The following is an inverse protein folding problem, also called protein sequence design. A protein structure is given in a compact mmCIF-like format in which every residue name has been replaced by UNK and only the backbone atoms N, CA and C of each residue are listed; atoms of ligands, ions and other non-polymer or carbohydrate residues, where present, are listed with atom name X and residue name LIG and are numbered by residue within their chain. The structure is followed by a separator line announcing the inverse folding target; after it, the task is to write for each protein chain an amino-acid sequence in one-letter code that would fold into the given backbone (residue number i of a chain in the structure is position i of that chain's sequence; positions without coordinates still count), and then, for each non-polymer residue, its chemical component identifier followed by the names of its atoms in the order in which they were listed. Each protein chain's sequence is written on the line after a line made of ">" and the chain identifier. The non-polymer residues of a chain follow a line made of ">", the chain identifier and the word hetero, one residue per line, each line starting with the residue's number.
data_IF_073915727698
#
_entry.id   IF_073915727698
#
_cell.length_a   1.000
_cell.length_b   1.000
_cell.length_c   1.000
_cell.angle_alpha   90.00
_cell.angle_beta   90.00
_cell.angle_gamma   90.00
#
_symmetry.space_group_name_H-M   'P 1'
#
loop_
_entity.id
_entity.type
_entity.pdbx_description
1 polymer ?
#
# COMPACT_ATOMS: atom_id res chain seq x y z
N UNK A 1 21.49 33.73 -26.79
CA UNK A 1 20.11 32.89 -26.65
C UNK A 1 20.57 31.78 -26.05
N UNK A 2 21.18 30.85 -26.92
CA UNK A 2 21.12 28.92 -26.43
C UNK A 2 22.35 29.04 -25.27
N UNK A 3 23.45 30.18 -24.86
CA UNK A 3 23.88 29.44 -23.76
C UNK A 3 23.34 30.38 -22.59
N UNK A 4 22.75 30.95 -22.52
CA UNK A 4 21.61 31.38 -21.22
C UNK A 4 20.46 30.47 -21.24
N UNK A 5 20.36 29.92 -22.61
CA UNK A 5 18.63 28.79 -22.09
C UNK A 5 19.23 27.81 -22.03
N UNK A 6 20.82 27.09 -22.17
CA UNK A 6 21.69 26.08 -21.26
C UNK A 6 21.68 26.32 -20.24
N UNK A 7 22.04 27.60 -19.55
CA UNK A 7 22.39 27.82 -18.51
C UNK A 7 20.85 27.78 -17.56
N UNK A 8 20.43 28.23 -17.71
CA UNK A 8 18.71 28.11 -17.04
C UNK A 8 18.20 26.86 -17.03
N UNK A 9 18.31 26.16 -17.45
CA UNK A 9 17.56 24.24 -18.02
C UNK A 9 18.40 23.64 -16.78
N UNK A 10 19.81 23.98 -16.61
CA UNK A 10 20.99 23.38 -15.54
C UNK A 10 20.60 23.88 -14.08
N UNK A 11 20.68 25.42 -14.46
CA UNK A 11 20.91 26.26 -12.77
C UNK A 11 19.30 26.38 -12.36
N UNK A 12 18.21 25.99 -12.84
CA UNK A 12 16.98 25.91 -12.18
C UNK A 12 17.01 24.41 -11.69
N UNK A 13 17.01 23.43 -11.89
CA UNK A 13 16.88 22.23 -11.43
C UNK A 13 17.86 21.78 -10.48
N UNK A 14 19.00 22.63 -10.50
CA UNK A 14 20.06 22.30 -9.27
C UNK A 14 19.46 23.36 -8.20
N UNK A 15 19.32 24.57 -8.22
CA UNK A 15 18.49 25.20 -6.65
C UNK A 15 17.41 24.62 -6.48
N UNK A 16 16.77 23.72 -7.52
CA UNK A 16 15.37 23.12 -6.61
C UNK A 16 15.94 22.13 -6.06
N UNK A 17 16.54 20.88 -6.44
CA UNK A 17 17.44 20.22 -5.88
C UNK A 17 18.30 20.24 -4.44
N UNK A 18 18.91 21.60 -4.44
CA UNK A 18 19.32 22.27 -3.39
C UNK A 18 18.37 22.33 -2.54
N UNK A 19 17.19 23.49 -2.80
CA UNK A 19 16.60 23.74 -1.76
C UNK A 19 15.83 22.72 -1.18
N UNK A 20 15.71 21.73 -1.99
CA UNK A 20 14.86 20.73 -1.85
C UNK A 20 15.52 19.87 -0.57
N UNK A 21 16.81 19.85 -0.75
CA UNK A 21 17.99 19.00 0.38
C UNK A 21 17.74 19.98 1.73
N UNK A 22 17.51 20.80 1.34
CA UNK A 22 17.15 22.26 2.67
C UNK A 22 16.09 22.16 3.68
N UNK A 23 15.01 21.67 2.35
CA UNK A 23 13.66 21.31 2.86
C UNK A 23 13.23 20.19 3.42
N UNK A 24 13.63 19.13 3.19
CA UNK A 24 13.62 18.07 3.21
C UNK A 24 13.64 17.74 4.96
N UNK A 25 13.39 18.35 6.08
CA UNK A 25 13.65 17.67 7.28
C UNK A 25 12.75 16.81 7.85
N UNK A 26 12.82 15.96 9.08
CA UNK A 26 12.35 15.11 9.57
C UNK A 26 10.83 15.39 9.55
N UNK A 27 10.37 16.22 9.78
CA UNK A 27 8.67 16.81 9.22
C UNK A 27 8.44 16.84 8.32
N UNK A 28 8.81 17.27 7.07
CA UNK A 28 8.63 17.19 5.82
C UNK A 28 8.80 15.45 5.22
N UNK A 29 9.92 15.00 5.98
CA UNK A 29 9.99 13.34 5.14
C UNK A 29 8.81 12.78 6.20
N UNK A 30 8.34 12.97 7.17
CA UNK A 30 7.41 12.30 8.18
C UNK A 30 5.84 12.40 7.29
N UNK A 31 5.38 13.87 6.63
CA UNK A 31 4.32 14.01 5.82
C UNK A 31 4.40 13.45 5.26
N UNK A 32 6.05 13.41 4.23
CA UNK A 32 5.67 13.48 2.21
C UNK A 32 6.19 12.10 2.27
N UNK A 33 6.57 10.78 3.14
CA UNK A 33 7.17 9.65 2.77
C UNK A 33 6.49 8.49 3.63
N UNK A 34 7.20 9.14 5.17
CA UNK A 34 7.08 7.48 6.15
C UNK A 34 5.62 7.44 6.44
N UNK A 35 4.76 8.45 6.41
CA UNK A 35 3.20 8.40 6.50
C UNK A 35 2.20 7.83 5.61
N UNK A 36 2.25 8.56 4.53
CA UNK A 36 1.28 7.53 3.08
C UNK A 36 1.48 6.89 2.83
N UNK A 37 2.77 6.28 2.57
CA UNK A 37 3.77 5.27 2.03
C UNK A 37 4.23 4.35 2.62
N UNK A 38 4.78 4.48 4.07
CA UNK A 38 5.47 3.29 4.18
C UNK A 38 4.64 2.79 5.44
N UNK A 39 4.48 0.93 5.56
CA UNK A 39 3.71 0.60 6.28
C UNK A 39 4.96 0.19 7.81
N UNK A 40 5.91 0.39 8.20
CA UNK A 40 6.98 0.32 8.81
C UNK A 40 7.77 1.71 8.52
N UNK A 41 8.05 2.71 9.78
CA UNK A 41 9.07 3.73 9.64
C UNK A 41 10.59 3.36 9.27
N UNK A 42 10.99 4.16 7.73
CA UNK A 42 12.46 3.76 7.30
C UNK A 42 13.49 3.84 8.32
N UNK A 43 14.28 3.55 8.12
CA UNK A 43 15.72 3.77 9.39
C UNK A 43 16.14 5.27 8.78
N UNK A 44 16.51 5.78 10.10
CA UNK A 44 16.63 7.08 10.10
C UNK A 44 17.60 7.62 8.44
N UNK A 45 18.87 6.64 7.80
CA UNK A 45 19.79 7.12 7.31
C UNK A 45 19.29 7.27 6.04
N UNK A 46 18.11 6.81 5.74
CA UNK A 46 17.00 6.92 4.55
C UNK A 46 16.98 8.66 4.09
N UNK A 47 16.86 9.02 5.23
CA UNK A 47 16.34 10.57 5.20
C UNK A 47 17.90 11.38 4.74
N UNK A 48 18.95 10.76 5.20
CA UNK A 48 19.57 11.52 4.99
C UNK A 48 20.37 11.13 4.05
N UNK A 49 20.31 10.34 3.42
CA UNK A 49 21.23 9.34 2.17
C UNK A 49 19.99 10.01 0.57
N UNK A 50 18.62 10.54 1.33
CA UNK A 50 17.88 11.27 0.36
C UNK A 50 18.00 13.20 0.57
N UNK A 51 18.76 13.71 1.13
CA UNK A 51 18.84 14.57 1.30
C UNK A 51 20.54 14.56 0.44
N UNK A 52 21.79 13.74 0.84
CA UNK A 52 22.78 14.22 0.41
C UNK A 52 22.65 13.57 -1.12
N UNK A 53 21.87 13.04 -1.94
CA UNK A 53 21.18 12.41 -2.91
C UNK A 53 21.29 13.90 -3.78
N UNK A 54 20.37 14.21 -3.39
CA UNK A 54 19.40 16.17 -3.85
C UNK A 54 20.50 17.08 -3.77
N UNK A 55 21.34 17.14 -2.59
CA UNK A 55 22.93 18.38 -2.85
C UNK A 55 23.43 17.84 -3.78
N UNK A 56 24.41 16.43 -3.97
CA UNK A 56 25.10 16.23 -5.15
C UNK A 56 24.62 16.42 -6.38
N UNK A 57 23.55 15.79 -6.24
CA UNK A 57 22.88 16.15 -8.03
C UNK A 57 22.52 17.75 -7.69
N UNK A 58 22.25 18.50 -7.02
CA UNK A 58 22.03 19.86 -6.91
C UNK A 58 23.35 20.81 -7.65
N UNK A 59 24.33 20.00 -6.85
CA UNK A 59 26.30 20.33 -7.01
C UNK A 59 26.88 20.14 -8.36
N UNK A 60 26.28 18.87 -8.97
CA UNK A 60 26.61 18.46 -9.77
C UNK A 60 26.03 19.35 -11.73
N UNK A 61 24.50 19.77 -10.77
CA UNK A 61 24.25 20.69 -12.23
C UNK A 61 24.55 21.50 -12.31
N UNK A 62 24.69 22.18 -11.13
CA UNK A 62 25.65 23.50 -10.70
C UNK A 62 26.53 23.85 -11.49
N UNK A 63 27.69 23.03 -11.28
CA UNK A 63 29.49 22.95 -11.77
C UNK A 63 29.01 22.48 -13.83
N UNK A 64 28.00 21.37 -13.92
CA UNK A 64 27.83 21.47 -15.37
C UNK A 64 27.22 22.51 -16.36
N UNK A 65 26.17 23.67 -15.55
CA UNK A 65 26.01 24.79 -15.44
C UNK A 65 27.31 25.85 -15.97
N UNK A 66 28.03 25.82 -14.61
CA UNK A 66 29.31 27.14 -14.71
C UNK A 66 30.44 26.24 -15.95
N UNK A 67 30.24 25.17 -16.31
CA UNK A 67 31.42 24.47 -17.61
C UNK A 67 31.05 24.40 -19.16
N UNK A 68 29.61 24.87 -18.61
CA UNK A 68 28.82 25.05 -19.79
C UNK A 68 29.19 26.58 -20.61
N UNK A 69 30.69 27.21 -20.91
CA UNK A 69 31.03 28.71 -21.32
C UNK A 69 30.35 28.46 -22.63
N UNK A 70 30.73 27.94 -23.67
CA UNK A 70 29.99 28.27 -24.74
C UNK A 70 29.38 26.73 -25.34
N UNK A 71 27.97 26.85 -25.06
CA UNK A 71 27.39 25.66 -25.80
C UNK A 71 27.56 25.64 -27.18
N UNK A 72 27.38 24.77 -28.41
CA UNK A 72 27.15 24.56 -29.39
C UNK A 72 26.09 23.95 -29.31
N UNK A 73 25.37 24.14 -31.18
CA UNK A 73 24.00 23.24 -31.22
C UNK A 73 24.14 21.73 -31.22
N UNK A 74 25.37 21.44 -31.79
CA UNK A 74 25.97 19.99 -32.03
C UNK A 74 26.07 19.44 -30.79
N UNK A 75 26.96 20.03 -29.32
CA UNK A 75 27.22 19.53 -28.54
C UNK A 75 26.21 19.59 -27.69
N UNK A 76 24.87 20.50 -27.21
CA UNK A 76 23.62 19.88 -27.08
C UNK A 76 23.01 18.79 -28.02
N UNK A 77 23.04 18.94 -29.11
CA UNK A 77 22.60 17.74 -29.86
C UNK A 77 22.95 16.61 -29.27
N UNK A 78 24.56 16.44 -29.09
CA UNK A 78 25.19 14.89 -28.43
C UNK A 78 24.87 14.92 -26.87
N UNK A 79 24.35 15.91 -26.07
CA UNK A 79 24.17 15.63 -24.53
C UNK A 79 22.60 14.83 -24.86
N UNK A 80 22.03 15.67 -25.22
CA UNK A 80 20.29 15.34 -25.75
C UNK A 80 20.21 13.89 -26.05
N UNK A 81 20.96 13.52 -26.89
CA UNK A 81 20.83 12.17 -27.92
C UNK A 81 21.80 11.20 -26.78
N UNK A 82 23.09 11.18 -25.76
CA UNK A 82 23.30 10.67 -24.78
C UNK A 82 22.37 10.19 -23.63
N UNK A 83 21.21 11.60 -23.33
CA UNK A 83 20.63 11.41 -22.71
C UNK A 83 19.65 10.19 -22.55
N UNK A 84 18.91 10.86 -23.95
CA UNK A 84 18.08 9.48 -24.83
C UNK A 84 18.30 8.21 -24.60
N UNK A 85 19.46 8.17 -24.79
CA UNK A 85 20.05 6.89 -25.20
C UNK A 85 20.24 6.18 -23.80
N UNK A 86 21.09 6.61 -22.67
CA UNK A 86 21.29 6.47 -21.24
C UNK A 86 19.58 5.81 -21.12
N UNK A 87 18.40 6.58 -21.09
CA UNK A 87 17.14 6.47 -20.31
C UNK A 87 16.64 4.95 -21.31
N UNK A 88 16.78 4.76 -22.90
CA UNK A 88 16.75 3.81 -23.27
C UNK A 88 17.30 2.81 -22.93
N UNK A 89 18.82 2.88 -22.13
CA UNK A 89 19.36 1.97 -22.03
C UNK A 89 18.87 1.35 -20.62
N UNK A 90 18.92 1.97 -19.63
CA UNK A 90 18.50 2.04 -18.32
C UNK A 90 17.17 1.17 -18.52
N UNK A 91 15.98 1.29 -19.50
CA UNK A 91 14.50 0.77 -19.31
C UNK A 91 15.06 -0.01 -20.37
N UNK A 92 15.87 -0.42 -21.14
CA UNK A 92 16.01 -2.05 -21.61
C UNK A 92 16.95 -2.99 -20.63
N UNK A 93 18.10 -2.49 -19.66
CA UNK A 93 18.52 -2.84 -18.67
C UNK A 93 17.75 -3.43 -17.45
N UNK A 94 16.90 -2.12 -17.08
CA UNK A 94 15.73 -2.95 -16.44
C UNK A 94 14.84 -3.96 -16.63
N UNK A 95 14.66 -3.74 -17.59
CA UNK A 95 13.76 -4.88 -18.27
C UNK A 95 13.98 -6.22 -18.02
N UNK A 96 15.38 -6.27 -18.47
CA UNK A 96 16.37 -7.68 -19.03
C UNK A 96 16.58 -8.08 -17.59
N UNK A 97 17.04 -7.19 -16.41
CA UNK A 97 17.19 -7.53 -15.05
C UNK A 97 15.53 -7.80 -14.48
N UNK A 98 14.27 -7.62 -14.83
CA UNK A 98 13.17 -7.64 -14.27
C UNK A 98 12.95 -8.67 -14.44
N UNK A 99 12.87 -9.83 -12.75
CA UNK A 99 12.62 -10.95 -12.77
C UNK A 99 11.20 -11.18 -12.02
N UNK A 100 10.53 -12.31 -12.40
CA UNK A 100 8.74 -11.96 -12.26
C UNK A 100 8.84 -12.72 -10.21
N UNK A 101 8.45 -11.52 -9.62
CA UNK A 101 8.46 -11.93 -8.41
C UNK A 101 8.55 -13.40 -7.53
N UNK A 102 7.58 -14.51 -8.31
CA UNK A 102 8.22 -15.89 -7.89
C UNK A 102 9.66 -16.29 -8.37
N UNK A 103 10.15 -15.39 -8.92
CA UNK A 103 12.17 -16.16 -8.94
C UNK A 103 12.71 -15.04 -7.84
N UNK A 104 12.33 -14.18 -7.40
CA UNK A 104 13.06 -13.71 -6.64
C UNK A 104 13.58 -14.66 -5.41
N UNK A 105 14.66 -14.42 -4.60
CA UNK A 105 15.10 -14.90 -3.07
C UNK A 105 14.24 -14.74 -2.54
N UNK A 106 13.35 -14.22 -2.67
CA UNK A 106 12.39 -13.61 -1.26
C UNK A 106 10.86 -13.43 -1.55
N UNK A 107 10.02 -14.40 -2.08
CA UNK A 107 8.89 -13.97 -2.79
C UNK A 107 8.15 -13.46 -1.96
N UNK A 108 7.54 -12.75 -2.36
CA UNK A 108 6.25 -11.95 -0.93
C UNK A 108 5.24 -12.96 -1.50
N UNK A 109 4.79 -13.23 0.21
CA UNK A 109 3.32 -14.68 0.19
C UNK A 109 2.02 -14.32 -0.77
N UNK A 110 2.03 -12.87 -0.81
CA UNK A 110 0.57 -13.21 -1.99
C UNK A 110 0.77 -13.11 -3.22
N UNK A 111 2.30 -13.47 -3.54
CA UNK A 111 2.60 -13.83 -5.12
C UNK A 111 2.68 -15.11 -4.92
N UNK A 112 2.88 -16.15 -3.89
CA UNK A 112 2.90 -17.02 -3.28
C UNK A 112 1.62 -17.78 -3.45
N UNK A 113 0.96 -17.19 -2.68
CA UNK A 113 -0.80 -17.55 -2.46
C UNK A 113 -1.75 -17.30 -4.07
N UNK A 114 -1.14 -15.98 -4.58
CA UNK A 114 -2.01 -15.29 -5.21
C UNK A 114 -1.45 -15.55 -7.18
N UNK A 115 -2.48 -14.88 -7.99
CA UNK A 115 -2.08 -15.08 -9.33
C UNK A 115 -2.89 -13.19 -9.87
N UNK A 116 -2.52 -13.23 -11.00
CA UNK A 116 -2.74 -11.87 -11.08
C UNK A 116 -4.49 -11.46 -11.29
N UNK A 117 -4.96 -10.52 -10.97
CA UNK A 117 -6.51 -10.64 -11.18
C UNK A 117 -6.70 -9.42 -12.01
N UNK A 118 -7.72 -9.31 -13.14
CA UNK A 118 -8.19 -7.74 -14.11
C UNK A 118 -9.06 -7.29 -13.03
N UNK A 119 -9.36 -7.20 -11.90
CA UNK A 119 -10.03 -6.52 -11.25
C UNK A 119 -9.84 -6.06 -10.02
N UNK A 120 -8.98 -6.78 -9.08
CA UNK A 120 -8.13 -6.32 -7.94
C UNK A 120 -6.79 -6.42 -8.35
N UNK A 121 -6.22 -6.22 -9.38
CA UNK A 121 -4.56 -6.54 -9.97
C UNK A 121 -4.39 -7.88 -9.54
N UNK A 122 -4.41 -8.19 -7.99
CA UNK A 122 -4.31 -9.72 -7.69
C UNK A 122 -4.85 -10.27 -7.06
N UNK A 123 -5.14 -11.48 -6.58
CA UNK A 123 -5.93 -12.36 -5.87
C UNK A 123 -5.42 -13.45 -5.06
N UNK A 124 -5.48 -14.15 -4.46
CA UNK A 124 -5.64 -15.21 -3.43
C UNK A 124 -6.12 -16.42 -4.82
N UNK A 125 -5.32 -17.60 -5.23
CA UNK A 125 -6.13 -18.75 -5.66
C UNK A 125 -6.89 -19.62 -4.84
N UNK A 126 -8.27 -19.91 -5.46
CA UNK A 126 -8.99 -20.47 -4.49
C UNK A 126 -8.47 -22.10 -4.47
N UNK A 127 -8.94 -22.86 -3.55
CA UNK A 127 -8.40 -23.97 -2.71
C UNK A 127 -7.17 -23.80 -2.77
N UNK A 128 -6.42 -23.10 -1.83
CA UNK A 128 -4.82 -22.95 -2.22
C UNK A 128 -4.07 -23.35 -0.66
N UNK A 129 -3.49 -23.99 -0.63
CA UNK A 129 -2.98 -24.20 1.11
C UNK A 129 -1.43 -23.85 0.81
N UNK A 130 -0.58 -22.80 1.76
CA UNK A 130 0.36 -22.76 2.02
C UNK A 130 1.42 -22.62 3.24
N UNK A 131 1.92 -23.46 3.76
CA UNK A 131 3.47 -23.40 5.23
C UNK A 131 4.08 -22.49 4.59
N UNK A 132 4.53 -21.29 5.05
CA UNK A 132 5.26 -20.68 4.71
C UNK A 132 5.95 -19.77 6.22
N UNK A 133 6.88 -19.56 6.83
CA UNK A 133 7.64 -18.88 7.69
C UNK A 133 8.46 -17.70 6.88
N UNK A 134 7.96 -16.50 7.46
CA UNK A 134 8.44 -14.89 7.07
C UNK A 134 10.08 -15.29 7.26
N UNK A 135 10.39 -14.57 5.37
CA UNK A 135 11.96 -14.28 5.90
C UNK A 135 12.71 -13.63 6.92
N UNK A 136 13.52 -13.25 7.59
CA UNK A 136 14.10 -13.06 9.20
C UNK A 136 13.27 -14.20 10.18
N UNK A 137 13.52 -15.43 9.78
CA UNK A 137 13.21 -15.94 11.12
C UNK A 137 12.13 -16.80 11.87
N UNK A 138 10.88 -16.17 11.49
CA UNK A 138 9.39 -16.86 11.80
C UNK A 138 8.98 -17.85 12.02
N UNK A 139 8.12 -18.39 12.57
CA UNK A 139 7.62 -19.78 12.86
C UNK A 139 7.13 -19.89 11.07
N UNK A 140 7.02 -21.05 10.72
CA UNK A 140 5.84 -21.34 9.92
C UNK A 140 4.65 -21.82 10.01
N UNK A 141 4.11 -20.77 9.36
CA UNK A 141 2.82 -21.00 9.84
C UNK A 141 1.90 -21.43 8.50
N UNK A 142 0.74 -21.65 8.53
CA UNK A 142 -0.20 -22.34 7.38
C UNK A 142 -1.40 -21.08 6.88
N UNK A 143 -1.22 -20.99 5.88
CA UNK A 143 -2.38 -20.27 5.44
C UNK A 143 -3.41 -20.85 4.01
N UNK A 144 -4.12 -21.15 4.69
CA UNK A 144 -5.05 -21.68 3.61
C UNK A 144 -6.42 -20.42 3.10
N UNK A 145 -6.67 -20.91 2.03
CA UNK A 145 -7.43 -20.17 0.26
C UNK A 145 -8.54 -21.03 0.72
N UNK A 146 -9.63 -20.65 0.71
CA UNK A 146 -11.02 -21.11 0.31
C UNK A 146 -11.52 -21.23 -0.78
N UNK A 147 -12.83 -21.72 -1.30
CA UNK A 147 -13.06 -21.74 -2.78
C UNK A 147 -13.27 -20.74 -3.59
N UNK A 148 -13.55 -19.38 -2.76
CA UNK A 148 -13.65 -17.98 -3.02
C UNK A 148 -12.41 -17.24 -2.88
N UNK A 149 -11.34 -17.59 -2.75
CA UNK A 149 -10.07 -16.94 -2.95
C UNK A 149 -9.78 -16.03 -1.48
N UNK A 150 -10.55 -16.49 -0.37
CA UNK A 150 -10.96 -16.08 0.94
C UNK A 150 -9.97 -16.98 1.60
N UNK A 151 -8.85 -15.97 3.05
CA UNK A 151 -8.59 -16.39 4.26
C UNK A 151 -9.70 -17.28 4.73
N UNK A 152 -8.87 -18.42 5.05
CA UNK A 152 -9.99 -19.45 6.06
C UNK A 152 -9.24 -20.22 7.14
N UNK A 153 -9.71 -21.16 7.93
CA UNK A 153 -9.17 -21.93 8.80
C UNK A 153 -8.87 -23.41 8.35
N UNK A 154 -9.18 -23.51 6.98
CA UNK A 154 -8.75 -24.64 5.99
C UNK A 154 -8.90 -24.24 4.77
N UNK A 155 -8.42 -24.53 3.34
CA UNK A 155 -8.94 -24.48 2.27
C UNK A 155 -10.30 -25.50 1.97
N UNK A 156 -10.59 -26.42 2.54
CA UNK A 156 -12.38 -27.60 2.28
C UNK A 156 -13.31 -26.50 3.18
N UNK A 157 -12.97 -24.97 4.16
CA UNK A 157 -13.87 -24.13 4.41
C UNK A 157 -14.94 -23.78 3.42
N UNK A 158 -16.21 -24.34 4.33
CA UNK A 158 -17.12 -24.05 3.01
C UNK A 158 -18.13 -22.92 3.87
N UNK A 159 -18.33 -21.74 3.26
CA UNK A 159 -18.76 -20.63 3.58
C UNK A 159 -19.85 -21.11 4.01
N UNK A 160 -21.23 -21.06 4.79
CA UNK A 160 -22.70 -20.72 4.90
C UNK A 160 -23.41 -19.24 4.54
N UNK A 161 -23.91 -19.35 3.25
CA UNK A 161 -24.14 -17.73 3.36
C UNK A 161 -25.11 -17.18 4.40
N UNK A 162 -25.99 -18.52 4.91
CA UNK A 162 -26.92 -17.95 5.81
C UNK A 162 -26.51 -18.13 7.28
N UNK A 163 -25.25 -17.83 7.49
CA UNK A 163 -24.53 -17.76 8.42
C UNK A 163 -24.45 -16.53 9.28
N UNK A 164 -24.90 -15.85 10.38
CA UNK A 164 -24.47 -14.77 10.81
C UNK A 164 -23.12 -14.72 10.99
N UNK A 165 -22.58 -13.66 9.69
CA UNK A 165 -21.07 -13.26 9.55
C UNK A 165 -20.51 -12.05 9.16
N UNK A 166 -19.65 -12.10 9.81
CA UNK A 166 -18.45 -10.98 9.67
C UNK A 166 -17.98 -11.39 8.86
N UNK A 167 -17.74 -10.58 8.29
CA UNK A 167 -16.73 -9.95 7.01
C UNK A 167 -15.47 -9.33 6.93
N UNK A 168 -14.26 -9.59 7.21
CA UNK A 168 -13.52 -9.13 7.49
C UNK A 168 -12.52 -8.55 6.03
N UNK A 169 -12.13 -7.37 6.36
CA UNK A 169 -11.39 -7.18 4.41
C UNK A 169 -10.58 -5.84 4.70
N UNK A 170 -9.33 -6.05 4.31
CA UNK A 170 -8.31 -5.01 4.20
C UNK A 170 -6.94 -5.70 3.91
N UNK A 171 -6.03 -5.35 4.15
CA UNK A 171 -4.21 -5.72 3.86
C UNK A 171 -3.62 -6.52 4.66
N UNK A 172 -2.28 -7.19 4.82
CA UNK A 172 -1.87 -8.10 5.12
C UNK A 172 -2.39 -8.25 6.81
N UNK A 173 -2.38 -6.99 7.53
CA UNK A 173 -2.44 -7.41 9.15
C UNK A 173 -3.70 -8.03 8.99
N UNK A 174 -5.27 -7.30 8.01
CA UNK A 174 -6.60 -8.24 8.19
C UNK A 174 -5.84 -9.75 7.95
N UNK A 175 -5.16 -9.76 6.84
CA UNK A 175 -4.64 -11.43 6.24
C UNK A 175 -4.59 -12.22 7.53
N UNK A 176 -3.72 -11.71 8.75
CA UNK A 176 -3.11 -12.30 9.77
C UNK A 176 -1.75 -12.76 9.46
N UNK A 177 -0.81 -11.69 8.55
CA UNK A 177 0.51 -12.35 7.71
C UNK A 177 1.64 -12.59 9.46
N UNK A 178 2.22 -13.76 9.08
CA UNK A 178 2.94 -14.03 10.13
C UNK A 178 2.01 -15.08 11.16
N UNK A 179 1.00 -15.50 10.88
CA UNK A 179 -0.13 -16.08 11.78
C UNK A 179 -0.75 -17.16 11.52
N UNK A 180 -0.79 -18.06 12.42
CA UNK A 180 -1.68 -19.15 12.04
C UNK A 180 -2.69 -18.95 12.70
N UNK A 181 -4.28 -19.36 11.76
CA UNK A 181 -5.51 -18.88 11.50
C UNK A 181 -6.30 -18.43 12.77
N UNK A 182 -5.79 -19.14 13.65
CA UNK A 182 -6.70 -18.87 15.24
C UNK A 182 -6.20 -18.18 16.08
N UNK A 183 -4.91 -17.71 15.38
CA UNK A 183 -4.12 -16.35 16.11
C UNK A 183 -4.46 -15.01 15.88
N UNK A 184 -5.08 -15.14 14.37
CA UNK A 184 -5.64 -14.00 13.92
C UNK A 184 -6.54 -13.26 14.59
N UNK A 185 -6.66 -12.00 14.49
CA UNK A 185 -7.79 -11.21 15.37
C UNK A 185 -9.10 -11.40 14.34
N UNK A 186 -8.98 -12.03 13.34
CA UNK A 186 -10.46 -12.37 12.63
C UNK A 186 -11.17 -13.39 13.00
N UNK A 187 -10.15 -14.89 13.22
CA UNK A 187 -10.73 -15.92 14.33
C UNK A 187 -11.27 -15.41 15.34
N UNK A 188 -10.52 -14.40 16.46
CA UNK A 188 -10.61 -14.37 17.67
C UNK A 188 -11.77 -13.58 17.45
N UNK A 189 -12.10 -12.76 16.82
CA UNK A 189 -13.39 -12.17 16.27
C UNK A 189 -14.69 -13.33 16.40
N UNK A 190 -14.63 -13.91 15.57
CA UNK A 190 -15.67 -14.82 15.23
C UNK A 190 -15.87 -15.88 16.06
N UNK A 191 -15.03 -16.19 16.73
CA UNK A 191 -14.80 -17.10 18.09
C UNK A 191 -15.84 -16.49 19.05
N UNK A 192 -15.53 -14.91 19.51
CA UNK A 192 -16.44 -14.55 20.48
C UNK A 192 -17.79 -13.76 20.25
N UNK A 193 -18.04 -13.70 18.92
CA UNK A 193 -19.45 -13.66 18.32
C UNK A 193 -19.72 -14.64 17.96
N UNK A 194 -19.44 -15.77 18.04
CA UNK A 194 -20.20 -16.87 17.56
C UNK A 194 -20.54 -16.84 16.22
N UNK A 195 -19.87 -16.31 15.43
CA UNK A 195 -19.94 -16.00 13.71
C UNK A 195 -19.22 -16.64 13.14
N UNK A 196 -19.76 -16.58 11.71
CA UNK A 196 -19.27 -17.48 10.60
C UNK A 196 -17.50 -16.12 9.93
N UNK A 197 -16.91 -16.11 10.10
CA UNK A 197 -15.98 -15.14 9.19
C UNK A 197 -15.81 -15.52 8.13
N UNK A 198 -15.96 -14.17 6.82
CA UNK A 198 -15.08 -13.77 5.78
C UNK A 198 -14.65 -13.18 5.45
N UNK A 199 -12.84 -13.61 5.19
CA UNK A 199 -12.02 -12.65 5.20
C UNK A 199 -11.41 -12.50 4.11
N UNK A 200 -12.16 -11.50 3.49
CA UNK A 200 -11.72 -11.25 1.93
C UNK A 200 -10.17 -10.45 2.06
N UNK A 201 -9.67 -10.20 3.00
CA UNK A 201 -8.39 -9.29 2.91
C UNK A 201 -7.45 -10.25 2.07
N UNK A 202 -6.60 -9.49 1.05
CA UNK A 202 -5.33 -9.84 0.57
C UNK A 202 -4.00 -8.84 1.01
N UNK A 203 -3.43 -9.04 1.27
CA UNK A 203 -1.42 -8.52 1.64
C UNK A 203 -1.24 -7.58 0.30
N UNK A 204 -0.71 -6.31 0.75
CA UNK A 204 -0.51 -5.12 -0.35
C UNK A 204 -1.55 -4.46 -1.00
N UNK A 205 -2.75 -4.79 -0.15
CA UNK A 205 -4.14 -4.44 -0.72
C UNK A 205 -3.58 -2.57 -0.24
N UNK A 206 -4.68 -1.78 -1.18
CA UNK A 206 -5.02 -0.60 -1.28
C UNK A 206 -6.51 -0.50 -0.39
N UNK A 207 -7.28 0.86 0.04
CA UNK A 207 -8.51 0.58 0.55
C UNK A 207 -9.19 0.12 -0.97
N UNK A 208 -9.44 0.28 -2.24
CA UNK A 208 -9.93 0.30 -3.32
C UNK A 208 -9.95 -1.27 -3.19
N UNK A 209 -9.35 -2.12 -3.40
CA UNK A 209 -9.09 -3.28 -3.42
C UNK A 209 -9.77 -4.20 -2.13
N UNK A 210 -9.47 -3.66 -1.04
CA UNK A 210 -10.46 -3.88 -0.23
C UNK A 210 -12.10 -3.82 0.13
N UNK A 211 -12.38 -2.89 -0.98
CA UNK A 211 -13.63 -2.28 -1.19
C UNK A 211 -14.17 -3.11 -1.83
N UNK A 212 -13.55 -3.27 -3.08
CA UNK A 212 -13.87 -4.24 -4.22
C UNK A 212 -14.02 -5.56 -3.65
N UNK A 213 -12.89 -6.21 -3.16
CA UNK A 213 -13.57 -7.87 -2.28
C UNK A 213 -14.43 -7.66 -1.33
N UNK A 214 -14.92 -6.28 -0.23
CA UNK A 214 -15.58 -6.17 0.65
C UNK A 214 -17.26 -6.73 0.06
N UNK A 215 -17.13 -5.61 -1.23
CA UNK A 215 -18.93 -5.43 -1.80
C UNK A 215 -18.98 -6.82 -2.52
N UNK A 216 -17.86 -7.96 -3.29
CA UNK A 216 -18.52 -9.27 -3.74
C UNK A 216 -18.52 -9.82 -2.70
N UNK A 217 -18.65 -10.25 -1.39
CA UNK A 217 -18.59 -10.79 0.03
C UNK A 217 -19.83 -10.40 0.04
N UNK A 218 -20.17 -9.12 0.21
CA UNK A 218 -21.59 -8.78 1.07
C UNK A 218 -22.79 -9.42 -0.22
N UNK A 219 -22.50 -9.10 -1.31
CA UNK A 219 -23.45 -9.44 -1.83
C UNK A 219 -23.88 -11.19 -2.11
N UNK A 220 -23.12 -11.79 -2.04
CA UNK A 220 -22.98 -13.38 -1.84
C UNK A 220 -23.68 -13.80 -0.68
N UNK A 221 -23.97 -12.79 0.45
CA UNK A 221 -24.16 -13.11 2.25
C UNK A 221 -25.74 -13.62 2.08
N UNK A 222 -26.41 -13.77 3.00
CA UNK A 222 -27.63 -13.44 3.30
C UNK A 222 -27.66 -12.87 4.38
N UNK A 223 -27.16 -13.11 5.24
CA UNK A 223 -26.72 -12.42 6.90
C UNK A 223 -25.92 -11.62 7.53
N UNK A 224 -24.74 -11.11 6.63
CA UNK A 224 -23.55 -10.07 7.01
C UNK A 224 -24.33 -9.17 8.10
N UNK A 225 -23.29 -9.36 9.41
CA UNK A 225 -23.80 -8.61 10.45
C UNK A 225 -23.04 -7.43 10.79
N UNK A 226 -21.37 -7.66 10.54
CA UNK A 226 -20.86 -6.62 10.55
C UNK A 226 -19.44 -6.54 9.52
N UNK A 227 -19.13 -5.38 8.55
CA UNK A 227 -18.03 -5.65 8.27
C UNK A 227 -17.52 -4.88 9.00
N UNK A 228 -15.75 -5.47 9.08
CA UNK A 228 -14.92 -5.22 9.82
C UNK A 228 -13.74 -4.62 8.44
N UNK A 229 -13.20 -3.61 8.25
CA UNK A 229 -11.91 -3.55 7.46
C UNK A 229 -11.04 -2.35 8.00
N UNK A 230 -9.71 -3.35 7.36
CA UNK A 230 -8.62 -2.57 8.10
C UNK A 230 -7.91 -1.20 7.22
N UNK A 231 -7.56 -0.04 7.86
CA UNK A 231 -7.11 0.84 7.47
C UNK A 231 -5.56 0.98 7.76
N UNK A 232 -5.02 1.42 6.59
CA UNK A 232 -3.59 1.86 7.11
C UNK A 232 -2.99 3.01 6.70
N UNK A 233 -2.25 4.00 6.82
CA UNK A 233 -1.76 4.82 6.12
C UNK A 233 -1.33 4.63 4.80
N UNK A 234 -0.23 3.53 5.11
CA UNK A 234 0.59 3.32 4.02
C UNK A 234 -0.63 2.73 2.37
N UNK A 235 -1.77 2.96 2.61
CA UNK A 235 -3.04 2.89 1.97
C UNK A 235 -3.07 3.97 0.74
N UNK A 236 -2.53 5.25 1.46
CA UNK A 236 -2.80 6.55 0.75
C UNK A 236 -1.98 6.38 -0.85
N UNK A 237 -0.78 5.71 -0.98
CA UNK A 237 0.24 5.83 -1.91
C UNK A 237 -0.83 4.41 -2.82
N UNK A 238 -1.14 3.55 -2.06
CA UNK A 238 -1.37 2.18 -2.92
C UNK A 238 -2.75 2.45 -3.79
N UNK A 239 -3.46 3.19 -3.03
CA UNK A 239 -4.84 4.11 -3.83
C UNK A 239 -4.72 4.76 -5.23
N UNK A 240 -3.06 5.03 -5.08
CA UNK A 240 -3.20 5.77 -6.52
C UNK A 240 -1.95 4.89 -7.13
N UNK A 241 -1.55 3.74 -7.40
CA UNK A 241 -1.19 2.51 -7.65
C UNK A 241 -1.75 2.35 -9.37
N UNK A 242 -1.22 3.11 -10.56
CA UNK A 242 -2.19 2.76 -11.98
C UNK A 242 -1.55 1.88 -12.66
N UNK A 243 -0.32 1.05 -12.00
CA UNK A 243 -0.10 -0.02 -12.02
C UNK A 243 -0.92 -1.26 -12.43
N UNK A 244 -1.71 -1.47 -11.81
CA UNK A 244 -3.22 -2.11 -11.90
C UNK A 244 -4.39 -1.71 -12.18
N UNK A 245 -5.47 -2.52 -12.46
CA UNK A 245 -6.91 -1.81 -12.48
C UNK A 245 -7.19 -1.13 -10.53
N UNK A 246 -7.52 0.26 -11.04
CA UNK A 246 -7.61 0.63 -9.32
C UNK A 246 -9.11 1.93 -9.74
N UNK A 247 -9.64 2.31 -8.50
CA UNK A 247 -10.89 2.97 -8.10
C UNK A 247 -10.51 4.60 -8.58
N UNK A 248 -10.83 5.55 -9.33
CA UNK A 248 -10.71 6.53 -9.40
C UNK A 248 -12.05 7.37 -9.50
N UNK A 249 -11.83 8.26 -8.41
CA UNK A 249 -13.35 9.55 -8.43
C UNK A 249 -13.34 10.25 -9.68
N UNK A 250 -14.38 9.77 -10.45
CA UNK A 250 -14.68 10.97 -11.45
C UNK A 250 -16.25 11.35 -11.26
N UNK A 251 -16.19 12.60 -11.59
CA UNK A 251 -17.46 12.94 -11.11
C UNK A 251 -18.08 12.77 -10.07
N UNK A 252 -17.63 12.69 -9.23
CA UNK A 252 -17.83 12.35 -7.47
C UNK A 252 -18.46 11.06 -7.35
N UNK A 253 -18.23 9.80 -8.62
CA UNK A 253 -18.63 8.79 -8.55
C UNK A 253 -17.05 7.99 -8.56
N UNK A 254 -16.95 6.18 -7.60
CA UNK A 254 -15.84 5.70 -7.66
C UNK A 254 -16.29 4.84 -8.77
N UNK A 255 -15.04 5.25 -10.18
CA UNK A 255 -15.14 4.29 -11.58
C UNK A 255 -13.90 3.16 -11.13
N UNK A 256 -13.99 1.83 -11.19
CA UNK A 256 -12.47 0.80 -11.89
C UNK A 256 -12.32 1.25 -13.22
N UNK A 257 -11.15 1.71 -12.99
CA UNK A 257 -10.19 2.32 -14.41
C UNK A 257 -8.72 1.03 -14.23
N UNK A 258 -8.80 0.92 -16.21
CA UNK A 258 -7.85 -0.32 -16.22
C UNK A 258 -6.31 0.21 -15.65
N UNK A 259 -5.78 -0.52 -15.20
CA UNK A 259 -3.99 -0.01 -15.04
C UNK A 259 -3.22 0.32 -16.37
N UNK A 260 -2.53 1.44 -16.00
CA UNK A 260 -1.71 2.52 -17.07
C UNK A 260 -0.66 1.26 -18.10
N UNK A 261 -1.60 1.79 -19.13
CA UNK A 261 0.18 1.18 -20.28
C UNK A 261 -0.09 2.27 -21.48
N UNK A 262 1.53 2.62 -21.82
CA UNK A 262 2.99 1.06 -21.49
C UNK A 262 3.40 1.28 -20.45
N UNK A 263 3.75 0.57 -20.07
CA UNK A 263 4.44 0.10 -18.45
C UNK A 263 5.94 0.40 -19.06
N UNK A 264 6.49 1.69 -18.49
CA UNK A 264 7.60 2.13 -18.77
C UNK A 264 8.40 1.69 -17.13
N UNK A 265 9.61 0.49 -17.32
CA UNK A 265 9.98 0.81 -15.90
C UNK A 265 10.73 1.58 -14.76
N UNK A 266 11.43 2.33 -15.80
CA UNK A 266 11.69 3.59 -15.36
C UNK A 266 10.99 4.45 -14.70
N UNK A 267 9.77 4.48 -15.38
CA UNK A 267 8.48 4.75 -14.74
C UNK A 267 7.94 4.40 -13.19
N UNK A 268 7.74 3.25 -13.04
CA UNK A 268 7.55 2.70 -12.06
C UNK A 268 8.31 2.32 -11.20
N UNK A 269 9.57 2.75 -11.20
CA UNK A 269 10.99 3.22 -10.17
C UNK A 269 10.55 4.37 -9.75
N UNK A 270 10.31 5.26 -10.11
CA UNK A 270 10.05 6.93 -10.00
C UNK A 270 8.25 7.45 -9.51
N UNK A 271 7.54 6.39 -9.87
CA UNK A 271 6.05 6.77 -9.27
C UNK A 271 5.35 5.56 -8.16
N UNK A 272 6.07 4.55 -7.99
CA UNK A 272 6.20 3.64 -7.20
C UNK A 272 6.81 2.93 -6.35
N UNK A 273 7.92 2.89 -6.87
CA UNK A 273 9.63 3.25 -5.65
C UNK A 273 9.58 4.02 -4.75
N UNK A 274 9.60 5.30 -5.70
CA UNK A 274 9.85 6.66 -4.79
C UNK A 274 8.52 6.78 -4.48
N UNK A 275 8.22 6.77 -3.01
CA UNK A 275 7.08 6.88 -2.26
C UNK A 275 7.24 8.16 -1.88
N UNK A 276 7.43 9.15 -2.59
CA UNK A 276 7.26 10.78 -2.01
C UNK A 276 6.05 10.78 -2.74
N UNK A 277 5.15 11.54 -1.51
CA UNK A 277 3.65 12.40 -1.97
C UNK A 277 3.62 13.61 -2.05
N UNK A 278 4.04 14.62 -2.99
CA UNK A 278 3.54 15.73 -2.59
C UNK A 278 2.33 16.17 -2.74
N UNK A 279 2.25 17.42 -1.68
CA UNK A 279 0.92 17.78 -1.01
C UNK A 279 -0.35 17.88 -2.03
N UNK A 280 0.04 17.97 -3.23
CA UNK A 280 -1.31 17.68 -4.06
C UNK A 280 -1.87 16.55 -4.29
N UNK A 281 -0.90 15.36 -4.57
CA UNK A 281 -1.07 14.00 -4.53
C UNK A 281 -1.58 13.12 -3.54
N UNK A 282 -1.02 13.73 -2.03
CA UNK A 282 -1.40 13.81 -0.35
C UNK A 282 -2.96 14.08 -0.66
N UNK A 283 -3.27 15.52 -1.11
CA UNK A 283 -4.93 15.98 -0.97
C UNK A 283 -5.63 14.72 -1.91
N UNK A 284 -5.15 14.40 -3.28
CA UNK A 284 -5.87 13.40 -4.13
C UNK A 284 -6.08 12.14 -3.62
N UNK A 285 -5.15 11.89 -2.88
CA UNK A 285 -5.48 10.55 -2.26
C UNK A 285 -6.43 10.27 -1.10
N UNK A 286 -5.85 11.48 -0.37
CA UNK A 286 -7.23 11.38 1.64
C UNK A 286 -8.74 11.23 0.69
N UNK A 287 -8.92 12.21 -0.68
CA UNK A 287 -9.86 12.73 -1.07
C UNK A 287 -10.41 11.11 -1.48
N UNK A 288 -9.90 10.68 -2.27
CA UNK A 288 -10.42 9.27 -3.31
C UNK A 288 -10.25 8.20 -1.78
N UNK A 289 -9.82 7.97 -1.14
CA UNK A 289 -9.76 7.08 0.03
C UNK A 289 -10.63 7.25 1.03
N UNK A 290 -10.91 8.56 1.64
CA UNK A 290 -12.14 8.93 2.14
C UNK A 290 -13.51 8.80 1.80
N UNK A 291 -13.64 8.86 0.08
CA UNK A 291 -14.89 8.33 -0.43
C UNK A 291 -14.59 6.89 -0.56
N UNK A 292 -13.87 5.95 -0.75
CA UNK A 292 -13.81 4.59 -1.28
C UNK A 292 -14.52 3.93 0.57
N UNK A 293 -13.66 4.72 1.75
CA UNK A 293 -14.29 4.33 2.78
C UNK A 293 -16.06 4.56 2.91
N UNK A 294 -16.44 5.72 2.61
CA UNK A 294 -17.89 6.43 2.66
C UNK A 294 -18.66 5.00 1.80
N UNK A 295 -18.24 5.08 0.96
CA UNK A 295 -18.72 3.87 -0.21
C UNK A 295 -18.56 2.42 0.46
N UNK A 296 -17.33 1.89 1.51
CA UNK A 296 -17.16 0.77 1.98
C UNK A 296 -18.53 0.60 3.33
N UNK A 297 -18.85 1.88 3.89
CA UNK A 297 -19.12 1.85 4.77
C UNK A 297 -21.12 1.91 4.23
N UNK A 298 -21.51 2.21 3.82
CA UNK A 298 -22.10 2.63 2.48
C UNK A 298 -22.84 1.02 2.22
N UNK A 299 -22.09 0.42 1.53
CA UNK A 299 -22.45 -1.10 0.91
C UNK A 299 -22.52 -1.92 2.15
N UNK A 300 -21.89 -1.91 3.09
CA UNK A 300 -22.05 -2.51 4.58
C UNK A 300 -23.68 -2.90 5.03
N UNK A 301 -24.16 -1.25 5.48
CA UNK A 301 -25.02 -0.84 5.32
C UNK A 301 -26.44 -1.57 4.57
N UNK A 302 -26.43 -1.03 3.62
CA UNK A 302 -26.84 -1.38 2.32
C UNK A 302 -27.26 -3.32 2.56
N UNK A 303 -26.37 -3.84 2.92
CA UNK A 303 -26.46 -5.34 2.85
C UNK A 303 -26.84 -5.86 4.34
N UNK A 304 -27.35 -5.10 5.53
CA UNK A 304 -27.78 -5.49 6.56
C UNK A 304 -26.77 -5.20 7.77
N UNK A 305 -25.35 -5.29 7.17
CA UNK A 305 -24.09 -5.22 8.05
C UNK A 305 -23.52 -3.60 8.87
N UNK A 306 -23.07 -3.31 10.22
CA UNK A 306 -22.79 -2.60 10.55
C UNK A 306 -21.13 -2.21 10.49
N UNK A 307 -20.53 -1.33 9.50
CA UNK A 307 -19.32 -1.43 9.27
C UNK A 307 -18.59 -0.52 10.22
N UNK A 308 -17.19 -1.55 10.45
CA UNK A 308 -16.44 -1.16 11.51
C UNK A 308 -14.37 -0.80 11.00
N UNK A 309 -14.13 0.44 11.18
CA UNK A 309 -12.94 0.37 10.18
C UNK A 309 -11.97 0.56 11.59
N UNK A 310 -10.90 -0.38 11.37
CA UNK A 310 -9.90 -0.53 12.20
C UNK A 310 -8.73 -0.18 11.81
N UNK A 311 -7.98 0.64 12.69
CA UNK A 311 -6.68 1.01 12.62
C UNK A 311 -5.58 0.88 13.49
N UNK A 312 -5.05 -0.46 13.15
CA UNK A 312 -3.96 -0.75 13.89
C UNK A 312 -2.74 0.69 13.76
N UNK A 313 -2.14 0.83 14.55
CA UNK A 313 -1.13 1.85 14.86
C UNK A 313 0.07 1.35 15.50
N UNK A 314 1.52 1.65 14.87
CA UNK A 314 2.69 1.45 15.51
C UNK A 314 3.01 2.48 16.55
N UNK A 315 2.58 3.17 17.45
CA UNK A 315 3.15 4.46 18.62
C UNK A 315 1.84 5.44 18.19
N UNK A 316 1.98 6.56 18.21
CA UNK A 316 0.81 7.30 18.05
C UNK A 316 0.33 7.56 16.58
N UNK A 317 -0.95 7.92 16.96
CA UNK A 317 -1.71 8.09 15.93
C UNK A 317 -1.49 8.88 14.91
N UNK A 318 -1.07 9.28 13.86
CA UNK A 318 -0.93 10.18 13.00
C UNK A 318 -2.22 10.92 12.38
N UNK A 319 -1.92 12.55 12.64
CA UNK A 319 -2.93 13.36 11.96
C UNK A 319 -4.11 12.75 11.07
N UNK A 320 -3.31 12.85 9.89
CA UNK A 320 -3.87 12.23 8.81
C UNK A 320 -4.44 10.90 8.74
N UNK A 321 -4.35 10.48 9.47
CA UNK A 321 -5.06 8.78 9.61
C UNK A 321 -6.33 9.48 10.41
N UNK A 322 -6.19 10.08 11.49
CA UNK A 322 -7.48 10.77 12.21
C UNK A 322 -8.33 11.37 11.76
N UNK A 323 -7.79 12.42 10.61
CA UNK A 323 -8.56 13.00 9.55
C UNK A 323 -9.58 12.16 8.66
N UNK A 324 -9.12 11.23 7.94
CA UNK A 324 -9.20 10.24 7.12
C UNK A 324 -10.79 9.35 8.03
N UNK A 325 -10.48 8.94 9.05
CA UNK A 325 -11.84 7.97 9.70
C UNK A 325 -12.42 9.11 10.63
N UNK A 326 -12.10 10.46 10.30
CA UNK A 326 -13.50 11.52 11.34
C UNK A 326 -14.97 11.12 10.56
N UNK A 327 -15.86 11.23 11.70
CA UNK A 327 -17.07 11.26 10.90
C UNK A 327 -17.75 9.25 10.78
N UNK A 328 -16.21 8.66 10.35
CA UNK A 328 -16.35 7.21 10.00
C UNK A 328 -16.36 6.15 11.49
N UNK A 329 -17.51 5.09 11.48
CA UNK A 329 -17.39 4.69 12.98
C UNK A 329 -16.18 3.47 12.68
N UNK A 330 -14.92 3.93 14.13
CA UNK A 330 -13.83 3.39 13.71
C UNK A 330 -13.28 3.07 15.02
N UNK A 331 -12.25 2.24 15.26
CA UNK A 331 -11.08 2.24 16.45
C UNK A 331 -10.17 2.24 15.83
N UNK A 332 -9.21 2.93 16.97
CA UNK A 332 -7.87 3.12 16.60
C UNK A 332 -7.21 2.21 17.63
N UNK A 333 -6.10 1.44 17.18
CA UNK A 333 -5.76 0.46 18.10
C UNK A 333 -4.25 0.47 18.25
N UNK A 334 -3.37 1.06 18.85
CA UNK A 334 -2.18 1.52 19.26
C UNK A 334 -1.38 -0.04 19.76
N UNK A 335 -0.36 0.00 19.22
CA UNK A 335 -0.13 -1.02 19.46
C UNK A 335 1.73 -1.01 19.83
N UNK A 336 2.25 -1.35 20.71
CA UNK A 336 3.37 -0.97 21.43
C UNK A 336 4.37 -1.92 20.64
N UNK A 337 5.36 -1.30 21.06
CA UNK A 337 6.69 -2.60 20.36
C UNK A 337 6.85 -3.74 20.87
N UNK A 338 6.58 -4.41 21.80
CA UNK A 338 6.05 -5.49 22.42
C UNK A 338 5.17 -6.47 21.94
N UNK A 339 3.90 -6.05 20.81
CA UNK A 339 3.04 -6.32 19.90
C UNK A 339 3.40 -6.88 18.80
N UNK A 340 5.02 -6.19 18.02
CA UNK A 340 5.32 -6.42 16.95
C UNK A 340 6.44 -7.44 16.55
N UNK A 341 5.95 -8.34 15.51
CA UNK A 341 6.92 -9.49 14.97
C UNK A 341 7.96 -8.81 14.62
N UNK A 342 9.72 -9.06 15.45
CA UNK A 342 10.88 -8.57 15.46
C UNK A 342 11.33 -8.74 13.56
N UNK A 343 10.67 -10.03 13.25
CA UNK A 343 11.35 -10.04 11.55
C UNK A 343 10.47 -9.99 10.49
N UNK A 344 9.71 -9.12 10.71
CA UNK A 344 8.36 -8.45 9.84
C UNK A 344 7.95 -7.49 10.02
N UNK A 345 7.42 -6.90 11.16
CA UNK A 345 7.15 -5.73 11.75
C UNK A 345 5.41 -6.02 11.86
N UNK A 346 4.85 -7.13 11.51
CA UNK A 346 3.38 -7.31 11.70
C UNK A 346 2.91 -7.64 12.86
N UNK A 347 1.66 -7.12 13.67
CA UNK A 347 1.40 -7.47 14.97
C UNK A 347 1.18 -8.27 15.29
N UNK A 348 2.19 -9.22 16.32
CA UNK A 348 2.40 -10.82 16.76
C UNK A 348 0.88 -11.41 17.11
N UNK A 349 0.56 -12.76 17.92
CA UNK A 349 -0.23 -13.04 18.38
C UNK A 349 -1.46 -12.25 19.36
N UNK A 350 -0.29 -11.46 20.72
CA UNK A 350 -1.12 -10.49 21.08
C UNK A 350 -1.72 -9.42 20.88
N UNK A 351 -0.79 -8.59 19.72
CA UNK A 351 -1.20 -7.57 18.99
C UNK A 351 -2.68 -7.64 17.84
N UNK A 352 -2.54 -8.96 17.28
CA UNK A 352 -3.86 -9.47 17.01
C UNK A 352 -4.86 -9.65 17.99
N UNK A 353 -4.54 -10.29 19.13
CA UNK A 353 -5.65 -9.89 20.42
C UNK A 353 -6.23 -8.96 20.71
N UNK A 354 -5.35 -8.12 20.94
CA UNK A 354 -5.85 -6.54 21.32
C UNK A 354 -6.63 -6.05 19.99
N UNK A 355 -6.02 -6.14 18.65
CA UNK A 355 -7.04 -5.70 17.70
C UNK A 355 -8.48 -6.69 17.72
N UNK A 356 -8.48 -7.77 18.40
CA UNK A 356 -9.57 -8.62 18.31
C UNK A 356 -10.64 -7.67 19.77
N UNK A 357 -9.57 -7.33 20.54
CA UNK A 357 -10.57 -6.66 22.10
C UNK A 357 -11.16 -5.45 21.66
N UNK A 358 -10.42 -4.60 20.77
CA UNK A 358 -10.74 -3.45 20.47
C UNK A 358 -12.17 -3.48 19.32
N UNK A 359 -12.39 -4.46 18.50
CA UNK A 359 -13.27 -5.06 17.63
C UNK A 359 -14.83 -5.21 18.66
N UNK A 360 -14.47 -6.20 19.12
CA UNK A 360 -15.35 -6.92 19.96
C UNK A 360 -16.05 -5.73 20.72
N UNK A 361 -15.25 -4.64 21.56
CA UNK A 361 -15.84 -4.18 22.37
C UNK A 361 -16.47 -3.00 21.71
N UNK A 362 -16.14 -2.52 20.40
CA UNK A 362 -17.01 -1.66 19.60
C UNK A 362 -18.09 -1.82 19.00
N UNK A 363 -18.41 -3.56 19.22
CA UNK A 363 -19.44 -3.55 18.81
C UNK A 363 -20.81 -3.74 19.45
N UNK A 364 -20.45 -4.14 20.81
CA UNK A 364 -21.06 -4.38 22.16
C UNK A 364 -22.02 -3.14 22.69
#
# INVERSE_FOLDING_TARGET
>A
MLRTSVRLLLLAPAVALLAGAAIADRAWWTQHVVVPACYLPPADWKLTAFRVALLLSGLALAICAWLARNPTADGVARVVLSVALAFCAAELGLRVLDKPESQTPHPRLEWLLGAADARTGWSFIPRRSLRFGAPGGGPVVTYAIDAHGDRAASQDFVEDPAASTVVVAGESIAVGHGLEWKDTFAANVGERLHSQIVNVAVGGYGSDQAYLRASDALARLRHPIVLVSTVLPVQLHRNLDDSRAHLELQNGALILVPGFRPRLRLRELIADELQIMPQWRIAKSEKLTRTILEATAAAAKASGARPLFVAPVFGREPELLRELLDGLPHVTVELGPARIMPWDGHPDREGAKQIADAIVAALQ
#
